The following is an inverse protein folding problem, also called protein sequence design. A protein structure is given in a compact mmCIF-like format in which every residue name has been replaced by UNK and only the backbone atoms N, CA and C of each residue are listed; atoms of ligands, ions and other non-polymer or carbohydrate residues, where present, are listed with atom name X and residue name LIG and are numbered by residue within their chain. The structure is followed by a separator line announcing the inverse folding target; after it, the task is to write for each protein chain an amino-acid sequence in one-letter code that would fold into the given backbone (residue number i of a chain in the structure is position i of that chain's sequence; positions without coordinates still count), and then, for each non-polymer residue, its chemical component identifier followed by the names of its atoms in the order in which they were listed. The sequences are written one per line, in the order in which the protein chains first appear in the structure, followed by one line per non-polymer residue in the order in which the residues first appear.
data_IF_353708358522
#
_entry.id   IF_353708358522
#
_cell.length_a   1.000
_cell.length_b   1.000
_cell.length_c   1.000
_cell.angle_alpha   90.00
_cell.angle_beta   90.00
_cell.angle_gamma   90.00
#
_symmetry.space_group_name_H-M   'P 1'
#
loop_
_entity.id
_entity.type
_entity.pdbx_description
1 polymer ?
#
# COMPACT_ATOMS: atom_id res chain seq x y z
N UNK A 1 -5.39 -4.84 -3.34
CA UNK A 1 -5.66 -4.88 -5.17
C UNK A 1 -6.89 -5.47 -5.72
N UNK A 2 -7.40 -5.45 -6.82
CA UNK A 2 -8.39 -5.77 -7.26
C UNK A 2 -7.59 -6.66 -8.20
N UNK A 3 -7.95 -8.28 -8.11
CA UNK A 3 -7.19 -9.02 -9.07
C UNK A 3 -7.57 -9.29 -10.49
N UNK A 4 -9.31 -9.04 -10.05
CA UNK A 4 -10.26 -9.26 -11.65
C UNK A 4 -11.04 -8.14 -11.93
N UNK A 5 -10.91 -7.02 -11.32
CA UNK A 5 -11.96 -5.71 -11.83
C UNK A 5 -12.85 -5.85 -11.39
N UNK A 6 -13.69 -7.02 -11.62
CA UNK A 6 -15.29 -7.40 -11.06
C UNK A 6 -15.13 -7.55 -9.52
N UNK A 7 -16.31 -7.32 -8.72
CA UNK A 7 -16.20 -7.42 -6.96
C UNK A 7 -15.27 -6.01 -6.16
N UNK A 8 -16.06 -6.15 -5.18
CA UNK A 8 -15.57 -5.96 -3.75
C UNK A 8 -13.99 -5.79 -4.02
N UNK A 9 -13.19 -5.09 -3.42
CA UNK A 9 -11.49 -5.54 -3.47
C UNK A 9 -11.62 -5.85 -1.93
N UNK A 10 -10.71 -6.88 -2.03
CA UNK A 10 -10.08 -7.59 -0.90
C UNK A 10 -9.44 -6.91 0.47
N UNK A 11 -10.21 -7.03 1.44
CA UNK A 11 -9.55 -6.60 2.45
C UNK A 11 -8.38 -7.67 2.76
N UNK A 12 -7.19 -6.95 2.65
CA UNK A 12 -5.63 -7.90 3.36
C UNK A 12 -5.75 -8.67 4.76
N UNK A 13 -5.40 -9.72 4.72
CA UNK A 13 -4.89 -10.22 6.41
C UNK A 13 -3.28 -9.70 6.27
N UNK A 14 -3.24 -10.10 7.90
CA UNK A 14 -1.60 -9.25 8.23
C UNK A 14 -0.78 -10.25 7.60
N UNK A 15 -0.54 -11.88 7.25
CA UNK A 15 -0.06 -12.64 6.70
C UNK A 15 0.13 -12.17 4.91
N UNK A 16 -1.08 -11.44 4.43
CA UNK A 16 -0.79 -11.12 3.24
C UNK A 16 -0.29 -9.69 3.30
N UNK A 17 -0.70 -8.88 3.84
CA UNK A 17 0.35 -7.26 4.14
C UNK A 17 2.29 -7.89 4.16
N UNK A 18 2.26 -8.74 5.22
CA UNK A 18 3.70 -9.15 4.98
C UNK A 18 4.57 -9.62 4.12
N UNK A 19 3.49 -10.47 2.85
CA UNK A 19 3.93 -11.19 2.05
C UNK A 19 3.76 -9.87 0.82
N UNK A 20 3.38 -8.74 0.64
CA UNK A 20 3.33 -7.72 -0.39
C UNK A 20 4.67 -6.48 0.64
N UNK A 21 4.79 -6.55 1.77
CA UNK A 21 6.39 -5.87 2.33
C UNK A 21 7.63 -6.59 1.89
N UNK A 22 7.65 -7.67 1.75
CA UNK A 22 8.73 -8.73 1.04
C UNK A 22 9.21 -8.80 0.27
N UNK A 23 7.96 -9.44 -0.50
CA UNK A 23 8.28 -10.19 -1.73
C UNK A 23 7.26 -9.47 -2.88
N UNK A 24 6.37 -8.47 -2.63
CA UNK A 24 5.63 -7.54 -3.45
C UNK A 24 5.60 -6.33 -3.95
N UNK A 25 6.65 -5.58 -3.97
CA UNK A 25 7.12 -4.18 -3.72
C UNK A 25 8.80 -4.28 -4.15
N UNK A 26 8.83 -4.13 -5.57
CA UNK A 26 10.55 -3.87 -5.80
C UNK A 26 11.21 -2.83 -5.25
N UNK A 27 10.33 -1.59 -4.95
CA UNK A 27 11.04 -0.46 -4.85
C UNK A 27 11.08 0.00 -3.29
N UNK A 28 12.16 0.59 -2.81
CA UNK A 28 11.97 1.25 -1.29
C UNK A 28 11.10 2.12 -1.37
N UNK A 29 10.52 2.88 -2.47
CA UNK A 29 9.55 4.07 -2.73
C UNK A 29 8.33 3.58 -2.08
N UNK A 30 7.82 2.48 -2.74
CA UNK A 30 6.35 1.86 -3.04
C UNK A 30 6.28 1.51 -1.66
N UNK A 31 7.81 0.42 -1.01
CA UNK A 31 7.42 -0.02 0.81
C UNK A 31 6.89 0.59 1.22
N UNK A 32 7.84 2.59 1.27
CA UNK A 32 7.61 3.61 2.29
C UNK A 32 6.11 3.97 2.05
N UNK A 33 5.70 4.42 0.77
CA UNK A 33 4.36 4.69 0.74
C UNK A 33 3.33 3.76 1.11
N UNK A 34 3.51 2.26 0.81
CA UNK A 34 2.53 1.27 1.72
C UNK A 34 2.08 1.66 3.07
N UNK A 35 3.42 1.31 3.45
CA UNK A 35 3.60 1.64 5.13
C UNK A 35 2.92 2.82 5.24
N UNK A 36 3.52 3.80 4.88
CA UNK A 36 2.96 5.56 5.10
C UNK A 36 0.84 5.36 5.40
N UNK A 37 0.54 4.80 4.23
CA UNK A 37 -1.04 4.69 4.04
C UNK A 37 -0.95 3.72 5.08
N UNK A 38 -0.58 2.67 5.51
CA UNK A 38 -1.06 1.50 6.33
C UNK A 38 -1.13 2.32 7.47
N UNK A 39 -0.58 2.73 8.10
CA UNK A 39 -0.08 3.33 9.41
C UNK A 39 -0.77 4.86 9.88
N UNK A 40 -0.74 5.21 8.81
CA UNK A 40 -1.41 7.22 8.99
C UNK A 40 -2.86 6.84 8.68
N UNK A 41 -3.27 5.68 8.09
CA UNK A 41 -4.72 6.06 7.05
C UNK A 41 -4.89 6.77 5.97
N UNK A 42 -3.70 7.52 5.71
CA UNK A 42 -4.10 8.24 4.55
C UNK A 42 -3.94 7.86 3.29
N UNK A 43 -4.57 8.54 2.29
CA UNK A 43 -4.27 8.45 1.19
C UNK A 43 -3.28 8.62 0.50
N UNK A 44 -3.08 7.73 -0.28
CA UNK A 44 -1.53 7.59 -1.69
C UNK A 44 -1.25 9.32 -1.95
N UNK A 45 -2.46 9.82 -2.46
CA UNK A 45 -2.47 11.11 -3.30
C UNK A 45 -1.81 12.34 -1.77
N UNK A 46 -2.49 12.13 -0.60
CA UNK A 46 -1.72 13.31 0.69
C UNK A 46 -0.52 12.59 0.83
N UNK A 47 -0.17 11.52 0.46
CA UNK A 47 1.29 11.27 0.96
C UNK A 47 2.44 11.67 -0.10
N UNK A 48 1.83 11.72 -1.37
CA UNK A 48 2.47 12.25 -2.28
C UNK A 48 2.79 13.78 -2.38
N UNK A 49 1.72 14.75 -1.52
CA UNK A 49 2.08 16.03 -1.40
C UNK A 49 2.71 16.43 0.18
N UNK A 50 2.83 15.68 0.78
CA UNK A 50 3.48 15.84 2.10
C UNK A 50 5.21 15.64 1.78
N UNK A 51 5.47 14.86 0.73
CA UNK A 51 7.14 14.77 0.67
C UNK A 51 7.79 14.65 -0.39
N UNK A 52 7.05 16.43 -0.93
CA UNK A 52 7.45 17.36 -1.87
C UNK A 52 7.74 18.59 -1.09
N UNK A 53 6.98 18.71 0.19
CA UNK A 53 7.75 19.88 1.14
C UNK A 53 8.79 19.78 1.48
#
# INVERSE_FOLDING_TARGET
MKINRQGRAKVLTQSEIQLIFSDGLDNNRDRTLFAVCLFSACRIRECCTEWHA
#
